data_IF_678068700964
#
_entry.id   IF_678068700964
#
_cell.length_a   1.000
_cell.length_b   1.000
_cell.length_c   1.000
_cell.angle_alpha   90.00
_cell.angle_beta   90.00
_cell.angle_gamma   90.00
#
_symmetry.space_group_name_H-M   'P 1'
#
loop_
_entity.id
_entity.type
_entity.pdbx_description
1 polymer ?
#
# COMPACT_ATOMS: atom_id res chain seq x y z
N UNK A 1 -7.38 36.99 3.68
CA UNK A 1 -6.20 36.73 4.53
C UNK A 1 -6.06 38.26 5.64
N UNK A 2 -6.55 39.28 5.08
CA UNK A 2 -6.22 40.84 5.60
C UNK A 2 -7.52 40.77 6.27
N UNK A 3 -8.45 40.47 6.04
CA UNK A 3 -9.71 40.36 7.33
C UNK A 3 -9.67 39.37 8.32
N UNK A 4 -8.93 38.33 7.99
CA UNK A 4 -8.84 37.34 9.16
C UNK A 4 -7.94 37.59 9.96
N UNK A 5 -6.80 38.06 9.73
CA UNK A 5 -5.44 39.01 10.58
C UNK A 5 -6.37 40.00 11.12
N UNK A 6 -7.43 40.76 10.83
CA UNK A 6 -7.81 41.65 11.83
C UNK A 6 -8.76 41.62 12.86
N UNK A 7 -9.16 40.56 12.39
CA UNK A 7 -10.61 40.26 13.26
C UNK A 7 -9.99 39.14 14.26
N UNK A 8 -8.85 38.06 13.95
CA UNK A 8 -8.43 37.02 14.95
C UNK A 8 -7.35 37.87 15.60
N UNK A 9 -6.06 38.51 15.05
CA UNK A 9 -5.13 39.00 15.98
C UNK A 9 -5.19 40.23 17.04
N UNK A 10 -6.57 40.70 17.34
CA UNK A 10 -6.48 41.74 18.46
C UNK A 10 -7.11 40.75 19.12
N UNK A 11 -7.48 39.64 19.73
CA UNK A 11 -8.44 38.66 20.28
C UNK A 11 -7.21 37.17 20.57
N UNK A 12 -6.09 36.74 19.87
CA UNK A 12 -5.15 36.10 20.37
C UNK A 12 -3.85 36.91 20.01
N UNK A 13 -3.15 37.41 20.61
CA UNK A 13 -2.06 37.98 19.93
C UNK A 13 -0.68 37.19 20.11
N UNK A 14 -0.73 35.89 20.41
CA UNK A 14 0.26 34.91 20.02
C UNK A 14 -0.46 33.62 18.92
N UNK A 15 -1.42 34.09 18.18
CA UNK A 15 -2.32 33.32 16.70
C UNK A 15 -0.86 33.64 15.82
N UNK A 16 0.20 32.72 15.33
CA UNK A 16 0.41 32.71 14.41
C UNK A 16 -0.07 32.04 13.22
N UNK A 17 -0.90 32.22 11.92
CA UNK A 17 -1.34 32.08 10.90
C UNK A 17 -0.41 31.17 10.36
N UNK A 18 0.15 29.98 10.24
CA UNK A 18 0.84 29.27 9.16
C UNK A 18 0.76 29.02 7.94
N UNK A 19 -0.82 28.39 7.82
CA UNK A 19 -1.49 28.58 5.84
C UNK A 19 -2.89 28.54 6.71
N UNK A 20 -3.26 29.31 5.33
CA UNK A 20 -4.95 29.67 4.61
C UNK A 20 -5.16 28.72 3.41
N UNK A 21 -5.92 27.56 3.85
CA UNK A 21 -6.43 26.87 2.08
C UNK A 21 -7.86 27.57 2.25
N UNK A 22 -8.48 28.31 1.19
CA UNK A 22 -9.62 28.34 0.83
C UNK A 22 -9.75 27.11 -0.22
N UNK A 23 -10.47 26.33 0.22
CA UNK A 23 -10.92 25.13 -0.36
C UNK A 23 -12.53 25.60 -1.23
N UNK A 24 -12.70 26.07 -2.10
CA UNK A 24 -14.21 26.38 -2.35
C UNK A 24 -15.27 24.62 -2.52
N UNK A 25 -16.38 24.88 -1.90
CA UNK A 25 -16.87 23.40 -1.97
C UNK A 25 -16.73 22.42 -3.42
N UNK A 26 -17.03 23.33 -4.55
CA UNK A 26 -17.04 22.85 -6.20
C UNK A 26 -15.02 22.05 -6.66
N UNK A 27 -14.08 23.41 -5.90
CA UNK A 27 -12.61 23.20 -6.09
C UNK A 27 -12.55 21.25 -5.09
N UNK A 28 -13.10 21.25 -4.16
CA UNK A 28 -13.10 20.32 -2.91
C UNK A 28 -13.57 18.77 -3.71
N UNK A 29 -14.70 19.14 -4.35
CA UNK A 29 -15.60 17.70 -4.76
C UNK A 29 -14.95 17.75 -6.11
N UNK A 30 -14.55 18.46 -7.09
CA UNK A 30 -13.15 18.02 -8.22
C UNK A 30 -11.92 17.58 -7.24
N UNK A 31 -11.67 17.78 -6.29
CA UNK A 31 -10.16 17.11 -6.22
C UNK A 31 -10.87 16.01 -5.64
N UNK A 32 -11.85 15.67 -4.74
CA UNK A 32 -12.29 13.88 -4.39
C UNK A 32 -12.39 13.15 -5.59
N UNK A 33 -13.05 13.79 -6.90
CA UNK A 33 -13.35 12.98 -7.76
C UNK A 33 -12.14 12.39 -8.88
N UNK A 34 -11.10 13.84 -8.72
CA UNK A 34 -9.53 13.20 -9.24
C UNK A 34 -8.87 12.30 -8.40
N UNK A 35 -9.02 12.46 -6.90
CA UNK A 35 -8.38 11.58 -6.22
C UNK A 35 -8.77 9.95 -6.60
N UNK A 36 -9.94 9.85 -6.33
CA UNK A 36 -10.52 8.77 -6.55
C UNK A 36 -10.75 8.12 -7.79
N UNK A 37 -10.40 8.86 -8.80
CA UNK A 37 -9.78 8.22 -10.25
C UNK A 37 -8.35 7.84 -10.60
N UNK A 38 -7.41 8.61 -9.74
CA UNK A 38 -6.41 8.31 -9.53
C UNK A 38 -5.97 6.70 -9.12
N UNK A 39 -6.57 6.56 -7.86
CA UNK A 39 -6.50 5.62 -7.17
C UNK A 39 -6.84 4.51 -8.32
N UNK A 40 -8.32 4.59 -9.01
CA UNK A 40 -8.77 3.63 -9.72
C UNK A 40 -7.84 2.92 -11.05
N UNK A 41 -7.40 4.44 -11.55
CA UNK A 41 -6.49 4.32 -12.61
C UNK A 41 -5.12 3.41 -11.85
N UNK A 42 -4.73 3.53 -10.70
CA UNK A 42 -3.09 2.99 -10.50
C UNK A 42 -3.30 2.03 -10.06
N UNK A 43 -4.44 1.24 -9.31
CA UNK A 43 -4.99 -0.09 -8.99
C UNK A 43 -5.46 -0.47 -11.09
N UNK A 44 -5.55 -0.49 -11.58
CA UNK A 44 -5.84 -0.96 -12.73
C UNK A 44 -4.71 -1.20 -13.42
N UNK A 45 -3.71 0.13 -13.25
CA UNK A 45 -2.33 -0.18 -13.75
C UNK A 45 -1.33 -1.54 -13.41
N UNK A 46 -1.48 -1.61 -12.48
CA UNK A 46 -0.88 -2.48 -10.85
C UNK A 46 -1.45 -3.67 -12.05
N UNK A 47 -2.43 -3.57 -11.83
CA UNK A 47 -3.56 -5.26 -11.97
C UNK A 47 -3.23 -5.77 -13.45
N UNK A 48 -3.25 -4.82 -14.22
CA UNK A 48 -2.99 -5.26 -15.56
C UNK A 48 -0.92 -5.51 -15.47
N UNK A 49 -0.24 -4.59 -14.90
CA UNK A 49 0.82 -5.15 -14.97
C UNK A 49 1.37 -6.67 -14.09
N UNK A 50 0.16 -7.19 -13.06
CA UNK A 50 0.51 -8.26 -12.22
C UNK A 50 -0.35 -9.23 -13.02
N UNK A 51 -1.23 -8.79 -13.77
CA UNK A 51 -1.65 -9.81 -15.02
C UNK A 51 -0.66 -10.34 -16.39
N UNK A 52 -0.13 -9.67 -16.70
CA UNK A 52 0.76 -9.51 -17.34
C UNK A 52 2.31 -10.46 -16.84
N UNK A 53 2.39 -9.98 -16.13
CA UNK A 53 3.89 -10.42 -15.14
C UNK A 53 3.82 -11.81 -14.77
N UNK A 54 2.14 -11.94 -13.98
CA UNK A 54 2.38 -13.37 -13.24
C UNK A 54 1.26 -14.12 -13.36
N UNK A 55 1.17 -15.44 -12.90
CA UNK A 55 -0.18 -16.18 -13.02
C UNK A 55 -1.17 -15.46 -12.65
N UNK A 56 -2.54 -15.08 -13.35
CA UNK A 56 -3.63 -14.84 -12.61
C UNK A 56 -4.04 -15.23 -11.37
N UNK A 57 -3.76 -16.52 -10.55
CA UNK A 57 -4.01 -16.39 -8.82
C UNK A 57 -3.11 -15.90 -8.43
N UNK A 58 -2.09 -15.40 -8.96
CA UNK A 58 -0.94 -14.53 -7.40
C UNK A 58 -1.43 -13.21 -8.20
N UNK A 59 -1.63 -13.00 -9.42
CA UNK A 59 -2.37 -11.47 -9.31
C UNK A 59 -3.86 -11.00 -8.67
N UNK A 60 -4.88 -11.74 -8.70
CA UNK A 60 -5.66 -11.73 -7.50
C UNK A 60 -5.29 -11.72 -6.17
N UNK A 61 -4.46 -12.32 -6.04
CA UNK A 61 -4.00 -12.59 -3.97
C UNK A 61 -3.10 -11.47 -4.14
N UNK A 62 -2.65 -10.61 -4.96
CA UNK A 62 -1.63 -9.58 -4.88
C UNK A 62 -2.50 -8.60 -4.46
N UNK A 63 -4.13 -8.04 -5.51
CA UNK A 63 -4.88 -7.20 -5.49
C UNK A 63 -5.58 -7.76 -3.93
N UNK A 64 -6.09 -8.59 -3.42
CA UNK A 64 -6.89 -8.86 -2.13
C UNK A 64 -5.76 -8.15 -1.26
N UNK A 65 -4.71 -8.64 -1.06
CA UNK A 65 -3.63 -7.80 -0.49
C UNK A 65 -3.56 -6.49 -0.12
N UNK A 66 -3.47 -5.63 -1.32
CA UNK A 66 -3.45 -4.38 -1.72
C UNK A 66 -4.66 -3.57 -1.24
N UNK A 67 -5.81 -4.17 -1.32
CA UNK A 67 -7.21 -3.93 -0.88
C UNK A 67 -6.95 -4.09 0.52
N UNK A 68 -6.91 -5.20 1.42
CA UNK A 68 -6.70 -5.19 2.64
C UNK A 68 -5.49 -4.37 3.49
N UNK A 69 -4.64 -3.94 2.19
CA UNK A 69 -3.47 -2.73 3.05
C UNK A 69 -4.66 -2.12 3.51
N UNK A 70 -5.41 -1.22 2.14
CA UNK A 70 -5.86 0.15 1.80
C UNK A 70 -6.62 0.58 3.34
N UNK A 71 -7.58 -1.06 3.26
CA UNK A 71 -8.66 -0.48 4.31
C UNK A 71 -8.19 -0.59 5.80
N UNK A 72 -6.93 -1.06 5.67
CA UNK A 72 -6.54 -0.87 7.27
C UNK A 72 -5.94 0.32 7.40
N UNK A 73 -5.13 0.99 6.75
CA UNK A 73 -4.58 2.21 7.04
C UNK A 73 -5.97 3.12 7.00
N UNK A 74 -6.87 2.88 6.45
CA UNK A 74 -7.85 3.91 5.76
C UNK A 74 -9.12 3.38 7.63
N UNK A 75 -9.43 2.36 8.01
CA UNK A 75 -9.26 1.86 9.27
C UNK A 75 -8.80 2.47 10.20
N UNK A 76 -7.92 2.49 10.84
CA UNK A 76 -6.50 2.99 11.08
C UNK A 76 -6.83 4.39 11.29
N UNK A 77 -7.01 5.37 10.28
CA UNK A 77 -7.84 7.05 10.22
C UNK A 77 -8.71 7.07 10.68
N UNK A 78 -9.56 6.12 10.82
CA UNK A 78 -11.10 6.64 11.28
C UNK A 78 -11.03 6.39 12.79
N UNK A 79 -10.75 5.59 13.13
CA UNK A 79 -10.63 5.09 14.59
C UNK A 79 -9.74 6.35 15.50
N UNK A 80 -8.75 6.95 14.58
CA UNK A 80 -8.12 8.34 15.34
C UNK A 80 -9.01 9.22 14.87
N UNK A 81 -9.73 9.43 14.35
CA UNK A 81 -10.46 10.37 13.52
C UNK A 81 -9.68 11.55 13.31
N UNK A 82 -8.81 11.13 11.64
CA UNK A 82 -8.02 11.82 11.23
C UNK A 82 -8.61 12.31 9.94
N UNK A 83 -8.27 13.38 9.60
CA UNK A 83 -8.97 14.23 8.47
C UNK A 83 -8.33 13.12 7.10
N UNK A 84 -9.32 13.19 6.08
CA UNK A 84 -8.40 12.28 4.69
C UNK A 84 -8.38 13.71 4.20
N UNK A 85 -7.00 14.15 3.46
CA UNK A 85 -6.60 15.47 2.83
C UNK A 85 -6.23 14.34 1.51
N UNK A 86 -6.11 15.35 0.17
CA UNK A 86 -5.12 14.98 -0.67
C UNK A 86 -3.81 14.09 -0.10
N UNK A 87 -2.59 14.69 0.68
CA UNK A 87 -1.56 14.10 1.28
C UNK A 87 -1.74 12.61 1.82
N UNK A 88 -3.09 12.78 2.19
CA UNK A 88 -3.04 11.08 2.56
C UNK A 88 -3.58 9.99 1.67
N UNK A 89 -4.10 10.83 0.69
CA UNK A 89 -4.31 9.89 -1.04
C UNK A 89 -3.12 9.89 -1.22
N UNK A 90 -2.56 10.90 -1.61
CA UNK A 90 -0.59 10.76 -1.89
C UNK A 90 -0.12 9.28 -0.90
N UNK A 91 -0.33 9.50 0.11
CA UNK A 91 0.11 8.43 0.82
C UNK A 91 -0.29 7.00 1.02
N UNK A 92 -1.91 7.20 0.44
CA UNK A 92 -2.21 5.99 0.55
C UNK A 92 -1.70 4.85 -1.26
N UNK A 93 -1.38 6.06 -2.39
CA UNK A 93 -0.87 5.11 -3.16
C UNK A 93 0.48 4.98 -3.18
N UNK A 94 1.45 5.38 -2.03
CA UNK A 94 2.82 5.13 -2.40
C UNK A 94 2.78 4.34 -1.58
N UNK A 95 1.80 3.51 -0.38
CA UNK A 95 1.42 2.24 -0.18
C UNK A 95 1.15 0.93 -0.40
N UNK A 96 -0.26 1.58 -1.49
CA UNK A 96 -0.04 0.63 -2.72
C UNK A 96 1.08 0.21 -3.73
N UNK A 97 1.54 1.34 -3.72
CA UNK A 97 3.17 1.20 -4.20
C UNK A 97 4.34 0.17 -4.15
N UNK A 98 4.39 0.67 -2.39
CA UNK A 98 5.26 -0.39 -1.58
C UNK A 98 4.71 -1.48 -0.93
N UNK A 99 3.47 -1.91 -0.61
CA UNK A 99 3.59 -2.85 -0.43
C UNK A 99 2.90 -4.26 -1.76
N UNK A 100 3.11 -3.67 -2.69
CA UNK A 100 3.15 -4.23 -3.94
C UNK A 100 4.12 -4.64 -4.19
N UNK A 101 5.52 -4.26 -3.64
CA UNK A 101 7.01 -3.94 -4.23
C UNK A 101 7.36 -5.02 -3.53
N UNK A 102 6.98 -5.32 -2.14
CA UNK A 102 7.44 -6.75 -1.56
C UNK A 102 6.46 -8.12 -1.83
N UNK A 103 5.52 -7.84 -2.45
CA UNK A 103 4.50 -9.01 -2.86
C UNK A 103 5.26 -9.39 -4.18
N UNK A 104 5.57 -9.22 -4.96
CA UNK A 104 6.21 -9.02 -6.70
C UNK A 104 7.05 -9.92 -5.73
N UNK A 105 8.19 -9.99 -4.96
CA UNK A 105 9.52 -9.94 -4.60
C UNK A 105 8.95 -11.68 -4.09
N UNK A 106 8.14 -11.63 -3.41
CA UNK A 106 7.90 -13.06 -2.82
C UNK A 106 7.10 -13.81 -3.98
N UNK A 107 6.77 -13.32 -5.16
CA UNK A 107 5.95 -14.12 -5.59
C UNK A 107 7.02 -14.46 -6.78
N UNK A 108 8.10 -13.45 -7.41
CA UNK A 108 8.90 -13.59 -7.88
C UNK A 108 9.60 -15.10 -7.55
N UNK A 109 10.21 -14.82 -6.26
CA UNK A 109 11.01 -15.89 -5.59
C UNK A 109 9.97 -17.53 -5.48
N UNK A 110 8.80 -17.39 -5.12
CA UNK A 110 7.88 -18.35 -5.26
C UNK A 110 7.78 -19.20 -6.74
N UNK A 111 7.84 -18.31 -7.86
CA UNK A 111 7.85 -18.93 -9.40
C UNK A 111 9.26 -19.56 -9.54
N UNK A 112 10.57 -18.53 -8.82
CA UNK A 112 11.78 -19.50 -9.36
C UNK A 112 11.95 -20.76 -8.54
N UNK A 113 11.10 -20.92 -7.36
CA UNK A 113 11.36 -22.28 -6.47
C UNK A 113 10.62 -22.99 -7.57
N UNK A 114 9.54 -23.00 -8.04
CA UNK A 114 8.52 -23.75 -8.68
C UNK A 114 8.94 -24.21 -9.42
N UNK A 115 9.98 -23.45 -10.58
CA UNK A 115 10.88 -24.16 -11.39
C UNK A 115 12.35 -25.05 -11.16
N UNK A 116 12.24 -24.70 -9.89
CA UNK A 116 13.66 -25.59 -9.00
C UNK A 116 13.45 -26.71 -8.69
N UNK A 117 12.23 -26.70 -7.78
CA UNK A 117 11.97 -28.11 -7.32
C UNK A 117 10.48 -28.47 -7.46
N UNK A 118 10.38 -28.69 -8.43
CA UNK A 118 9.40 -29.79 -8.85
C UNK A 118 8.56 -31.06 -8.09
N UNK A 119 9.53 -31.03 -6.74
CA UNK A 119 9.40 -32.40 -6.19
C UNK A 119 8.37 -31.72 -5.03
N UNK A 120 8.83 -30.81 -4.55
CA UNK A 120 8.06 -30.13 -3.36
C UNK A 120 6.54 -29.51 -3.80
N UNK A 121 5.94 -29.97 -2.78
CA UNK A 121 4.30 -29.13 -2.48
C UNK A 121 4.47 -27.93 -2.76
N UNK A 122 3.20 -27.36 -3.38
CA UNK A 122 3.20 -25.95 -3.75
C UNK A 122 2.95 -24.85 -2.28
N UNK A 123 2.91 -25.31 -0.99
CA UNK A 123 2.92 -24.59 0.24
C UNK A 123 4.22 -24.70 0.76
N UNK A 124 5.01 -25.96 0.45
CA UNK A 124 6.66 -25.99 0.73
C UNK A 124 7.23 -25.01 -0.13
N UNK A 125 6.76 -24.79 -1.34
CA UNK A 125 7.25 -23.65 -2.24
C UNK A 125 7.39 -22.43 -1.79
N UNK A 126 6.19 -22.28 -1.20
CA UNK A 126 6.04 -21.00 -0.52
C UNK A 126 6.67 -20.72 0.82
N UNK A 127 6.30 -21.47 1.41
CA UNK A 127 7.12 -21.48 2.82
C UNK A 127 8.59 -21.17 2.88
N UNK A 128 9.42 -21.69 2.01
CA UNK A 128 10.92 -21.56 1.37
C UNK A 128 11.36 -20.54 0.79
N UNK A 129 10.10 -19.67 0.10
CA UNK A 129 10.30 -18.58 -1.07
C UNK A 129 10.22 -17.69 0.58
N UNK A 130 8.95 -17.39 1.33
CA UNK A 130 9.06 -16.53 2.00
C UNK A 130 10.11 -16.60 3.37
N UNK A 131 10.98 -17.59 3.48
CA UNK A 131 11.91 -17.53 4.51
C UNK A 131 13.05 -16.86 3.56
N UNK A 132 13.46 -17.25 2.50
CA UNK A 132 14.43 -16.94 1.24
C UNK A 132 14.53 -15.16 1.27
N UNK A 133 13.24 -14.40 1.06
CA UNK A 133 13.04 -12.98 0.92
C UNK A 133 12.86 -12.35 2.47
N UNK A 134 12.65 -13.63 3.62
CA UNK A 134 12.45 -12.78 4.63
C UNK A 134 13.86 -11.59 5.06
N UNK A 135 14.41 -12.01 5.30
CA UNK A 135 16.04 -10.76 5.30
C UNK A 135 15.71 -9.38 4.72
N UNK A 136 15.53 -9.87 3.01
CA UNK A 136 15.99 -8.71 2.39
C UNK A 136 14.36 -8.11 2.57
N UNK A 137 13.06 -8.28 2.83
CA UNK A 137 11.93 -7.77 3.06
C UNK A 137 11.56 -6.69 4.72
N UNK A 138 12.35 -7.01 5.69
CA UNK A 138 12.70 -6.96 6.59
C UNK A 138 13.84 -5.50 7.13
N UNK A 139 14.69 -5.81 6.18
CA UNK A 139 15.98 -4.68 5.74
C UNK A 139 15.34 -3.90 5.14
N UNK A 140 14.80 -3.54 3.89
CA UNK A 140 14.26 -2.82 2.89
C UNK A 140 13.03 -1.87 3.78
N UNK A 141 11.86 -2.56 4.40
CA UNK A 141 10.92 -2.38 5.76
C UNK A 141 11.23 -1.25 6.59
N UNK A 142 12.43 -1.87 7.35
CA UNK A 142 13.03 -1.11 8.77
C UNK A 142 13.68 0.14 8.01
N UNK A 143 14.13 0.06 6.97
CA UNK A 143 14.91 1.13 6.76
C UNK A 143 14.10 2.37 5.91
N UNK A 144 13.10 2.13 5.71
CA UNK A 144 12.03 2.72 5.02
C UNK A 144 11.31 3.10 6.22
N UNK A 145 11.18 2.69 7.36
CA UNK A 145 10.38 3.23 8.62
C UNK A 145 11.08 3.86 9.66
N UNK A 146 12.21 3.81 9.27
CA UNK A 146 13.66 4.87 9.88
C UNK A 146 12.60 6.33 9.02
N UNK A 147 13.45 6.18 8.03
CA UNK A 147 12.97 7.31 7.41
C UNK A 147 11.61 8.26 7.61
N UNK A 148 10.53 7.43 7.56
CA UNK A 148 9.24 7.55 8.00
C UNK A 148 8.98 7.89 9.36
N UNK A 149 9.47 7.32 10.40
CA UNK A 149 9.60 8.00 11.74
C UNK A 149 10.74 9.49 11.89
N UNK A 150 11.54 9.69 10.99
CA UNK A 150 12.22 10.78 11.17
C UNK A 150 11.26 11.64 10.83
N UNK A 151 10.33 11.61 9.43
CA UNK A 151 9.29 12.43 9.10
C UNK A 151 7.97 12.76 9.41
N UNK A 152 7.80 11.85 10.68
CA UNK A 152 6.49 12.08 11.93
C UNK A 152 6.74 12.78 12.70
N UNK A 153 8.04 12.38 13.53
CA UNK A 153 8.42 12.96 14.56
C UNK A 153 9.12 14.78 14.63
N UNK A 154 9.61 14.73 13.12
CA UNK A 154 10.15 16.02 12.91
C UNK A 154 10.06 16.64 11.58
N UNK A 155 8.92 16.57 10.95
CA UNK A 155 8.63 16.52 9.49
C UNK A 155 7.71 18.35 9.89
N UNK A 156 6.46 18.33 10.56
CA UNK A 156 6.10 19.35 11.21
C UNK A 156 4.78 18.97 10.99
N UNK A 157 3.28 19.72 11.42
CA UNK A 157 2.10 19.59 11.04
C UNK A 157 1.34 19.30 9.88
N UNK A 158 2.08 19.73 8.58
CA UNK A 158 1.77 20.10 7.27
C UNK A 158 1.74 17.89 7.09
N UNK A 159 3.08 17.41 7.04
CA UNK A 159 3.55 16.06 6.36
C UNK A 159 2.92 15.33 7.76
N UNK A 160 2.72 15.48 9.22
CA UNK A 160 2.32 14.39 10.36
C UNK A 160 1.30 13.47 9.61
N UNK A 161 0.11 13.47 9.05
CA UNK A 161 -0.82 12.43 8.89
C UNK A 161 -0.39 11.70 7.46
N UNK A 162 0.45 12.56 6.58
CA UNK A 162 0.93 11.60 5.64
C UNK A 162 2.00 10.79 5.91
N UNK A 163 3.01 11.47 6.83
CA UNK A 163 3.69 10.63 7.58
C UNK A 163 3.54 9.35 8.52
N UNK A 164 2.37 9.13 8.99
CA UNK A 164 1.21 8.57 9.89
C UNK A 164 0.80 7.42 8.86
N UNK A 165 0.23 7.46 7.90
CA UNK A 165 -0.37 6.81 6.93
C UNK A 165 1.00 5.94 6.01
N UNK A 166 1.76 6.41 5.71
CA UNK A 166 3.17 5.66 5.18
C UNK A 166 3.53 5.21 6.30
N UNK A 167 3.64 5.28 7.76
CA UNK A 167 4.38 4.78 8.95
C UNK A 167 3.12 2.89 8.88
N UNK A 168 2.07 3.21 9.21
CA UNK A 168 0.98 2.19 9.17
C UNK A 168 0.99 1.27 7.97
N UNK A 169 1.09 2.41 6.74
CA UNK A 169 0.73 1.36 5.70
C UNK A 169 2.34 0.53 5.51
N UNK A 170 3.54 1.18 5.35
CA UNK A 170 4.79 0.07 5.34
C UNK A 170 4.85 -1.24 6.27
N UNK A 171 4.33 -0.76 7.50
CA UNK A 171 4.14 -1.91 8.22
C UNK A 171 3.04 -3.05 8.11
N UNK A 172 1.87 -2.54 7.93
CA UNK A 172 0.82 -3.69 6.94
C UNK A 172 1.23 -3.73 5.85
N UNK A 173 1.38 -3.31 4.82
CA UNK A 173 2.06 -3.83 3.21
C UNK A 173 3.29 -5.06 3.63
N UNK A 174 4.04 -5.00 4.33
CA UNK A 174 5.23 -5.81 4.83
C UNK A 174 4.49 -7.17 6.07
N UNK A 175 3.30 -7.05 6.46
CA UNK A 175 2.66 -8.24 7.29
C UNK A 175 2.06 -8.61 6.37
N UNK A 176 1.56 -7.95 5.48
CA UNK A 176 0.44 -8.43 4.31
C UNK A 176 0.79 -9.13 3.54
N UNK A 177 2.39 -8.84 2.75
CA UNK A 177 2.78 -9.55 1.67
C UNK A 177 3.14 -11.17 2.21
N UNK A 178 3.32 -11.56 3.40
CA UNK A 178 3.55 -12.63 3.63
C UNK A 178 1.94 -13.03 4.27
N UNK A 179 2.04 -12.62 5.02
CA UNK A 179 0.74 -13.02 6.01
C UNK A 179 -1.07 -13.36 5.22
N UNK A 180 -0.95 -12.30 3.91
CA UNK A 180 -2.40 -12.23 3.24
C UNK A 180 -1.96 -12.88 1.78
N UNK A 181 -1.29 -11.99 1.31
CA UNK A 181 -1.13 -12.53 -0.04
C UNK A 181 -0.50 -13.84 -0.43
N UNK A 182 0.48 -14.44 0.04
CA UNK A 182 0.81 -15.87 0.24
C UNK A 182 -0.01 -16.93 0.42
N UNK A 183 -1.15 -16.40 1.66
CA UNK A 183 -1.87 -17.41 2.00
C UNK A 183 -3.26 -17.44 0.86
N UNK A 184 -3.50 -16.41 0.39
CA UNK A 184 -4.37 -16.07 -0.56
C UNK A 184 -4.08 -16.95 -2.38
N UNK A 185 -2.62 -16.74 -2.40
CA UNK A 185 -2.20 -17.58 -3.53
C UNK A 185 -2.25 -19.25 -3.35
N UNK A 186 -2.00 -19.49 -2.22
CA UNK A 186 -1.83 -21.17 -1.66
C UNK A 186 -3.44 -21.42 -1.90
N UNK A 187 -4.27 -20.39 -1.35
CA UNK A 187 -6.07 -20.67 -1.63
C UNK A 187 -6.53 -20.71 -3.04
N UNK A 188 -6.49 -19.88 -4.04
CA UNK A 188 -6.19 -19.78 -5.23
C UNK A 188 -5.58 -20.69 -5.79
N UNK A 189 -4.99 -21.75 -5.55
CA UNK A 189 -4.62 -23.09 -6.32
C UNK A 189 -4.67 -23.93 -6.27
N UNK A 190 -5.58 -24.06 -5.09
CA UNK A 190 -6.67 -25.48 -4.21
C UNK A 190 -8.22 -25.09 -4.50
N UNK A 191 -8.57 -24.04 -4.57
CA UNK A 191 -9.44 -23.87 -5.71
C UNK A 191 -9.51 -24.40 -6.79
N UNK A 192 -8.52 -24.19 -7.72
CA UNK A 192 -8.47 -24.55 -9.61
C UNK A 192 -8.75 -26.42 -9.25
N UNK A 193 -9.34 -26.77 -9.94
CA UNK A 193 -9.55 -28.29 -10.29
C UNK A 193 -8.04 -28.52 -11.11
N UNK A 194 -7.58 -29.51 -10.64
CA UNK A 194 -5.86 -30.71 -11.08
C UNK A 194 -6.77 -30.92 -12.28
N UNK A 195 -6.21 -29.54 -13.44
CA UNK A 195 -6.87 -30.27 -15.05
C UNK A 195 -5.86 -29.42 -15.81
N UNK A 196 -5.90 -27.85 -15.42
CA UNK A 196 -5.37 -27.13 -16.39
C UNK A 196 -3.53 -27.32 -16.58
N UNK A 197 -2.81 -28.14 -16.60
CA UNK A 197 -1.76 -28.00 -17.40
C UNK A 197 -2.10 -28.03 -19.12
N UNK A 198 -1.94 -26.60 -19.28
CA UNK A 198 -1.27 -26.37 -20.54
C UNK A 198 -0.97 -27.01 -21.36
N UNK A 199 -0.85 -27.84 -22.45
CA UNK A 199 -0.13 -28.85 -23.23
C UNK A 199 1.45 -28.13 -23.41
N UNK A 200 2.57 -28.85 -22.90
CA UNK A 200 3.98 -28.37 -23.28
C UNK A 200 4.14 -28.07 -25.13
N UNK A 201 4.20 -27.25 -25.45
CA UNK A 201 4.31 -27.02 -26.87
C UNK A 201 6.05 -27.11 -27.13
N UNK A 202 6.21 -28.66 -27.30
CA UNK A 202 7.61 -29.10 -28.02
C UNK A 202 8.29 -28.04 -28.69
#
# INVERSE_FOLDING_TARGET
TAELRKILLPQHPKLEIRRIETIGPKVGDELKISAVQAVLIALGLVLLYITIRFQWRQGVSAIVALVHDVLVVVGIFSIFDKEFTLTVVAALLTVVGYSLNDTIVVFDRIRENQGKYRKKSFEETINLSITETLSRTLITSGTTLLVVFSLFFLGGEIIHDFAFALLVGVLIGTYSSIYVASPMALFFTKLAPPGGTAPATS
#
